data_IF_588792235867
#
_entry.id   IF_588792235867
#
_cell.length_a   1.000
_cell.length_b   1.000
_cell.length_c   1.000
_cell.angle_alpha   90.00
_cell.angle_beta   90.00
_cell.angle_gamma   90.00
#
_symmetry.space_group_name_H-M   'P 1'
#
loop_
_entity.id
_entity.type
_entity.pdbx_description
1 polymer ?
#
# COMPACT_ATOMS: atom_id res chain seq x y z
N UNK A 1 7.57 15.95 12.30
CA UNK A 1 8.18 14.74 12.36
C UNK A 1 8.06 13.64 11.64
N UNK A 2 8.81 13.22 10.73
CA UNK A 2 8.48 12.09 9.77
C UNK A 2 8.00 10.69 10.55
N UNK A 3 7.59 9.69 10.35
CA UNK A 3 7.56 8.66 10.91
C UNK A 3 7.70 7.54 9.82
N UNK A 4 8.66 6.74 10.09
CA UNK A 4 8.89 5.13 9.36
C UNK A 4 8.15 4.08 9.94
N UNK A 5 7.79 3.15 9.38
CA UNK A 5 7.08 2.30 10.36
C UNK A 5 6.55 0.78 9.35
N UNK A 6 6.46 -0.33 10.15
CA UNK A 6 5.83 -1.57 9.26
C UNK A 6 4.28 -1.63 9.25
N UNK A 7 4.20 -2.04 8.31
CA UNK A 7 2.34 -2.36 8.52
C UNK A 7 1.96 -3.48 7.66
N UNK A 8 1.11 -4.30 8.41
CA UNK A 8 1.38 -5.35 7.70
C UNK A 8 -0.68 -5.88 8.04
N UNK A 9 -0.68 -6.61 6.90
CA UNK A 9 -2.18 -7.12 6.58
C UNK A 9 -2.34 -7.69 4.98
N UNK A 10 -3.72 -7.16 4.50
CA UNK A 10 -4.32 -7.97 3.31
C UNK A 10 -4.53 -6.94 2.94
N UNK A 11 -4.59 -7.32 1.17
CA UNK A 11 -5.01 -6.58 0.05
C UNK A 11 -5.98 -7.55 -0.52
N UNK A 12 -7.33 -7.57 -0.21
CA UNK A 12 -8.73 -8.70 -0.73
C UNK A 12 -9.08 -8.14 -1.84
N UNK A 13 -9.24 -9.00 -2.47
CA UNK A 13 -10.08 -8.54 -4.18
C UNK A 13 -11.57 -8.64 -3.94
N UNK A 14 -12.20 -7.65 -4.64
CA UNK A 14 -13.79 -8.62 -4.65
C UNK A 14 -14.06 -9.65 -5.04
N UNK A 15 -14.81 -10.60 -4.56
CA UNK A 15 -15.38 -12.03 -4.40
C UNK A 15 -15.34 -12.91 -5.52
N UNK A 16 -15.53 -12.33 -6.42
CA UNK A 16 -14.85 -12.91 -7.75
C UNK A 16 -13.75 -12.99 -8.44
N UNK A 17 -12.49 -12.17 -7.41
CA UNK A 17 -11.51 -12.12 -7.94
C UNK A 17 -10.62 -12.92 -7.03
N UNK A 18 -9.51 -13.74 -7.62
CA UNK A 18 -8.50 -14.23 -6.53
C UNK A 18 -7.17 -14.02 -7.32
N UNK A 19 -6.22 -13.64 -6.35
CA UNK A 19 -5.60 -13.90 -5.08
C UNK A 19 -6.04 -12.98 -4.37
N UNK A 20 -5.56 -13.08 -2.64
CA UNK A 20 -5.47 -12.39 -1.32
C UNK A 20 -4.17 -12.50 -1.73
N UNK A 21 -3.93 -10.25 -1.66
CA UNK A 21 -2.13 -10.52 -1.78
C UNK A 21 -1.84 -9.70 0.08
N UNK A 22 -0.44 -9.99 0.61
CA UNK A 22 -0.16 -9.48 1.82
C UNK A 22 0.25 -8.15 1.88
N UNK A 23 0.14 -7.85 2.68
CA UNK A 23 0.47 -6.02 2.80
C UNK A 23 1.38 -6.46 3.98
N UNK A 24 2.95 -6.34 3.35
CA UNK A 24 4.01 -5.83 4.26
C UNK A 24 4.89 -4.65 3.35
N UNK A 25 4.44 -3.59 3.92
CA UNK A 25 4.93 -2.57 3.91
C UNK A 25 5.66 -1.42 4.66
N UNK A 26 6.88 -0.80 4.23
CA UNK A 26 7.36 -0.35 4.69
C UNK A 26 6.81 1.22 4.53
N UNK A 27 6.65 2.14 5.51
CA UNK A 27 5.91 3.33 5.14
C UNK A 27 6.07 4.29 5.84
N UNK A 28 6.49 5.36 5.41
CA UNK A 28 7.25 6.50 5.83
C UNK A 28 6.07 7.83 5.48
N UNK A 29 5.66 8.92 6.27
CA UNK A 29 5.10 9.76 6.34
C UNK A 29 5.88 10.98 6.32
N UNK A 30 6.13 12.14 5.62
CA UNK A 30 6.69 12.95 5.53
C UNK A 30 5.51 14.22 5.95
N UNK A 31 6.63 15.40 6.77
CA UNK A 31 5.63 16.77 6.82
C UNK A 31 5.12 17.12 5.60
N UNK A 32 3.92 18.09 5.40
CA UNK A 32 3.30 18.38 4.29
C UNK A 32 4.38 19.38 3.82
N UNK A 33 5.31 19.61 2.19
CA UNK A 33 5.58 20.39 1.67
C UNK A 33 4.79 21.99 1.24
N UNK A 34 6.05 22.76 0.88
CA UNK A 34 4.74 24.22 0.55
C UNK A 34 4.22 24.49 -0.68
N UNK A 35 4.58 22.67 -1.80
CA UNK A 35 3.86 22.80 -2.60
C UNK A 35 2.95 21.12 -2.59
N UNK A 36 1.91 21.18 -3.56
CA UNK A 36 1.09 19.44 -3.84
C UNK A 36 2.20 19.17 -4.23
N UNK A 37 3.05 17.81 -3.10
CA UNK A 37 3.77 16.68 -3.55
C UNK A 37 3.53 15.57 -2.73
N UNK A 38 4.04 14.52 -3.37
CA UNK A 38 3.41 13.37 -2.38
C UNK A 38 4.13 13.06 -0.69
N UNK A 39 3.48 13.04 0.16
CA UNK A 39 4.22 13.21 1.80
C UNK A 39 4.16 11.89 2.28
N UNK A 40 4.12 10.65 1.93
CA UNK A 40 3.79 9.23 1.71
C UNK A 40 4.76 8.72 1.18
N UNK A 41 5.61 7.92 1.57
CA UNK A 41 6.70 7.16 0.94
C UNK A 41 7.20 5.76 1.42
N UNK A 42 7.31 4.78 0.80
CA UNK A 42 7.46 3.61 0.91
C UNK A 42 7.81 2.32 -0.07
N UNK A 43 7.65 1.40 0.38
CA UNK A 43 8.23 0.08 -0.32
C UNK A 43 7.53 -1.40 0.55
N UNK A 44 7.54 -2.56 -0.15
CA UNK A 44 8.02 -3.81 0.30
C UNK A 44 7.68 -4.87 -0.59
N UNK A 45 8.08 -6.04 -0.16
CA UNK A 45 8.05 -7.02 -1.65
C UNK A 45 6.79 -8.19 -1.26
N UNK A 46 6.83 -9.11 -2.23
CA UNK A 46 6.11 -10.42 -1.94
C UNK A 46 6.01 -11.63 -2.59
N UNK A 47 6.57 -12.50 -1.74
CA UNK A 47 7.07 -13.76 -2.36
C UNK A 47 5.86 -14.35 -3.37
N UNK A 48 6.16 -15.59 -4.16
CA UNK A 48 5.20 -16.27 -5.00
C UNK A 48 4.24 -15.43 -5.73
N UNK A 49 5.36 -14.58 -6.85
CA UNK A 49 5.11 -14.19 -7.83
C UNK A 49 4.50 -14.97 -9.06
N UNK A 50 4.40 -16.59 -8.84
CA UNK A 50 4.63 -17.57 -9.96
C UNK A 50 4.21 -17.36 -11.32
N UNK A 51 3.34 -16.13 -11.56
CA UNK A 51 2.36 -16.10 -12.61
C UNK A 51 3.70 -14.94 -13.28
N UNK A 52 4.66 -14.62 -12.94
CA UNK A 52 5.93 -13.29 -13.65
C UNK A 52 7.27 -14.41 -13.85
N UNK A 53 7.49 -14.77 -15.26
CA UNK A 53 8.82 -15.32 -15.28
C UNK A 53 9.44 -14.58 -14.25
N UNK A 54 10.49 -15.61 -13.96
CA UNK A 54 11.75 -15.48 -13.31
C UNK A 54 11.78 -14.54 -12.34
N UNK A 55 10.77 -14.08 -11.90
CA UNK A 55 10.79 -13.17 -10.40
C UNK A 55 10.06 -14.35 -9.46
N UNK A 56 10.50 -14.22 -8.10
CA UNK A 56 10.74 -15.67 -7.37
C UNK A 56 10.10 -14.13 -6.14
N UNK A 57 10.13 -13.31 -6.12
CA UNK A 57 10.07 -11.81 -5.15
C UNK A 57 9.59 -10.97 -6.22
N UNK A 58 8.58 -9.90 -5.69
CA UNK A 58 8.16 -9.41 -6.62
C UNK A 58 8.48 -7.83 -5.66
N UNK A 59 9.38 -6.63 -5.70
CA UNK A 59 9.10 -5.63 -5.45
C UNK A 59 8.60 -4.84 -5.50
N UNK A 60 8.13 -3.34 -5.02
CA UNK A 60 7.24 -2.45 -5.08
C UNK A 60 7.87 -1.31 -4.46
N UNK A 61 7.43 0.00 -4.94
CA UNK A 61 7.47 1.14 -4.60
C UNK A 61 6.23 1.60 -4.00
N UNK A 62 5.66 2.64 -3.02
CA UNK A 62 4.65 3.22 -2.87
C UNK A 62 5.14 4.61 -2.37
N UNK A 63 4.37 5.51 -3.09
CA UNK A 63 4.44 7.05 -2.63
C UNK A 63 2.72 7.24 -2.74
N UNK A 64 2.82 8.89 -2.78
CA UNK A 64 1.37 9.64 -2.48
C UNK A 64 1.21 10.51 -1.24
N UNK A 65 -0.09 10.53 -1.33
CA UNK A 65 -0.68 11.44 0.48
C UNK A 65 -1.36 11.14 1.10
N UNK A 66 -1.02 11.81 2.63
CA UNK A 66 -1.50 11.42 3.77
C UNK A 66 -1.80 12.65 4.46
N UNK A 67 -3.10 13.06 4.87
CA UNK A 67 -3.71 14.07 5.49
C UNK A 67 -3.61 13.29 6.83
N UNK A 68 -3.09 14.21 7.47
CA UNK A 68 -3.54 13.75 8.66
C UNK A 68 -4.61 14.21 9.76
N UNK A 69 -5.07 15.54 9.48
CA UNK A 69 -6.10 15.77 9.68
C UNK A 69 -7.38 15.14 9.14
N UNK A 70 -7.57 15.14 8.49
CA UNK A 70 -8.97 13.83 8.04
C UNK A 70 -8.40 12.29 8.45
N UNK A 71 -6.83 11.98 8.40
CA UNK A 71 -6.84 10.77 8.60
C UNK A 71 -6.63 9.87 7.31
N UNK A 72 -7.11 10.77 5.61
CA UNK A 72 -7.43 10.32 4.80
C UNK A 72 -5.96 10.29 4.04
N UNK A 73 -5.58 9.03 2.90
CA UNK A 73 -4.49 8.59 2.44
C UNK A 73 -5.00 7.68 1.13
N UNK A 74 -3.87 8.50 0.21
CA UNK A 74 -4.22 8.03 -1.59
C UNK A 74 -2.62 7.69 -1.67
N UNK A 75 -2.85 6.50 -2.20
CA UNK A 75 -0.97 5.56 -2.32
C UNK A 75 -0.94 4.95 -3.51
N UNK A 76 -0.08 5.18 -4.28
CA UNK A 76 0.37 4.77 -5.64
C UNK A 76 1.23 3.36 -5.33
N UNK A 77 1.33 2.33 -5.54
CA UNK A 77 2.19 0.81 -5.61
C UNK A 77 2.48 0.76 -7.31
N UNK A 78 3.44 0.61 -7.20
CA UNK A 78 4.66 0.76 -8.34
C UNK A 78 5.65 -0.50 -8.53
N UNK A 79 5.08 -1.77 -9.38
CA UNK A 79 6.14 -2.80 -9.21
C UNK A 79 7.57 -2.18 -10.12
N UNK A 80 8.75 -2.95 -9.25
CA UNK A 80 10.01 -2.65 -9.61
C UNK A 80 10.14 -4.17 -10.99
N UNK A 81 10.11 -4.24 -11.69
CA UNK A 81 10.13 -5.41 -12.69
C UNK A 81 10.05 -4.91 -14.18
N UNK A 82 11.20 -5.48 -14.52
CA UNK A 82 11.50 -5.28 -15.89
C UNK A 82 9.90 -5.99 -16.98
N UNK A 83 9.63 -6.64 -16.07
CA UNK A 83 8.67 -8.15 -16.57
C UNK A 83 7.36 -7.27 -16.47
N UNK A 84 6.99 -6.43 -16.00
CA UNK A 84 5.95 -5.30 -15.52
C UNK A 84 5.84 -4.69 -16.32
N UNK A 85 4.65 -3.80 -17.24
CA UNK A 85 4.46 -2.58 -17.50
C UNK A 85 4.59 -1.14 -16.56
N UNK A 86 5.08 -0.69 -17.01
CA UNK A 86 5.51 0.82 -15.84
C UNK A 86 3.69 1.09 -15.32
N UNK A 87 2.85 0.99 -16.56
CA UNK A 87 1.12 1.46 -16.30
C UNK A 87 0.91 0.73 -15.53
N UNK A 88 1.28 -0.54 -15.09
CA UNK A 88 0.51 -1.36 -14.37
C UNK A 88 0.91 -0.81 -12.47
N UNK A 89 0.31 -0.02 -12.28
CA UNK A 89 0.04 0.26 -11.21
C UNK A 89 -1.18 0.43 -10.51
N UNK A 90 -1.14 -0.19 -9.08
CA UNK A 90 -2.30 -0.15 -8.00
C UNK A 90 -2.38 0.49 -7.16
N UNK A 91 -3.85 1.57 -7.00
CA UNK A 91 -4.11 2.83 -6.21
C UNK A 91 -4.94 2.54 -5.24
N UNK A 92 -4.30 2.89 -4.06
CA UNK A 92 -5.02 2.55 -2.82
C UNK A 92 -5.60 3.96 -2.65
N UNK A 93 -6.90 4.19 -1.81
CA UNK A 93 -7.77 4.98 -1.48
C UNK A 93 -8.42 4.56 0.30
N UNK A 94 -7.64 5.55 1.28
CA UNK A 94 -8.38 4.96 2.40
C UNK A 94 -8.16 5.62 3.63
N UNK A 95 -8.23 5.10 4.71
CA UNK A 95 -8.13 5.93 6.15
C UNK A 95 -7.61 5.37 7.45
N UNK A 96 -6.66 6.20 7.89
CA UNK A 96 -6.06 5.57 9.29
C UNK A 96 -7.18 5.88 10.00
N UNK A 97 -7.38 4.84 10.87
CA UNK A 97 -8.47 4.67 12.29
C UNK A 97 -7.46 4.65 13.21
N UNK A 98 -8.05 4.17 14.54
CA UNK A 98 -7.59 3.46 15.53
C UNK A 98 -8.11 2.82 15.92
N UNK A 99 -7.86 1.68 16.57
CA UNK A 99 -9.02 1.06 17.48
C UNK A 99 -8.71 0.91 18.99
N UNK A 100 -9.70 0.46 19.21
CA UNK A 100 -9.86 0.17 20.67
C UNK A 100 -8.82 -0.49 21.84
N UNK A 101 -7.89 -1.13 21.02
CA UNK A 101 -6.58 -1.36 21.49
C UNK A 101 -5.26 -0.35 21.38
N UNK A 102 -5.84 0.38 20.98
CA UNK A 102 -4.81 1.86 20.91
C UNK A 102 -4.00 1.26 19.59
N UNK A 103 -4.17 0.54 18.81
CA UNK A 103 -3.18 -0.01 17.54
C UNK A 103 -4.02 0.57 16.85
N UNK A 104 -3.18 1.29 14.93
CA UNK A 104 -3.36 1.91 14.25
C UNK A 104 -3.53 1.21 13.02
N UNK A 105 -4.46 1.20 12.26
CA UNK A 105 -5.03 0.91 11.04
C UNK A 105 -5.19 1.64 10.00
N UNK A 106 -4.86 0.99 9.02
CA UNK A 106 -5.18 2.08 7.63
C UNK A 106 -6.10 0.96 6.71
N UNK A 107 -6.82 1.30 6.44
CA UNK A 107 -8.31 0.41 5.74
C UNK A 107 -8.74 1.36 4.39
N UNK A 108 -9.45 0.62 3.32
CA UNK A 108 -9.42 1.54 2.81
C UNK A 108 -9.95 0.45 1.30
N UNK A 109 -10.35 0.87 0.14
CA UNK A 109 -10.05 0.06 -1.07
C UNK A 109 -8.86 0.22 -2.16
N UNK A 110 -8.96 -0.55 -2.72
CA UNK A 110 -7.86 -0.76 -4.00
C UNK A 110 -8.15 -0.53 -5.55
N UNK A 111 -7.63 -0.73 -6.48
CA UNK A 111 -7.67 -0.67 -8.18
C UNK A 111 -6.15 -0.44 -8.84
N UNK A 112 -6.61 -1.51 -9.49
CA UNK A 112 -6.09 -2.05 -10.86
C UNK A 112 -6.56 -1.56 -12.10
N UNK A 113 -6.30 -0.54 -12.56
CA UNK A 113 -6.96 -0.22 -13.87
C UNK A 113 -6.48 -1.06 -14.68
N UNK A 114 -5.35 -1.51 -15.14
CA UNK A 114 -4.95 -2.44 -16.26
C UNK A 114 -5.44 -3.62 -16.27
N UNK A 115 -5.74 -4.21 -15.14
CA UNK A 115 -6.06 -5.75 -14.97
C UNK A 115 -7.63 -5.58 -14.84
N UNK A 116 -8.25 -4.17 -14.36
CA UNK A 116 -9.81 -4.31 -14.00
C UNK A 116 -9.95 -4.87 -12.97
N UNK A 117 -8.84 -4.95 -12.16
CA UNK A 117 -8.80 -5.72 -10.62
C UNK A 117 -9.29 -4.43 -9.61
N UNK A 118 -9.99 -5.02 -8.37
CA UNK A 118 -10.31 -3.34 -7.66
C UNK A 118 -10.73 -4.59 -6.14
N UNK A 119 -10.54 -4.11 -5.09
CA UNK A 119 -10.80 -4.46 -3.85
C UNK A 119 -10.95 -3.96 -2.31
N UNK A 120 -10.73 -4.19 -1.40
CA UNK A 120 -10.58 -3.33 -0.18
C UNK A 120 -9.45 -4.34 0.47
N UNK A 121 -8.49 -3.43 1.18
CA UNK A 121 -7.28 -3.39 2.07
C UNK A 121 -7.82 -3.08 3.65
N UNK A 122 -6.92 -4.03 4.53
CA UNK A 122 -6.15 -3.53 6.06
C UNK A 122 -5.10 -3.91 5.88
N UNK A 123 -4.45 -2.76 6.60
CA UNK A 123 -2.86 -3.25 7.58
C UNK A 123 -2.89 -2.18 9.07
N UNK A 124 -2.37 -3.03 9.57
CA UNK A 124 -2.34 -2.78 10.72
C UNK A 124 -0.77 -1.78 11.01
N UNK A 125 -0.13 -0.96 11.84
CA UNK A 125 0.52 -0.39 11.96
C UNK A 125 1.71 -1.17 12.78
N UNK A 126 2.69 -1.87 12.53
CA UNK A 126 3.24 -3.16 13.49
C UNK A 126 4.00 -2.17 15.41
N UNK A 127 4.03 -2.93 16.27
CA UNK A 127 4.25 -2.13 17.43
C UNK A 127 5.92 -1.91 17.44
N UNK A 128 6.19 -0.80 17.32
CA UNK A 128 8.01 -0.55 17.68
C UNK A 128 8.00 -1.18 19.29
N UNK A 129 8.97 -2.68 18.90
CA UNK A 129 9.36 -3.12 20.31
C UNK A 129 10.64 -2.19 21.28
#
# INVERSE_FOLDING_TARGET
>A
MGVAALWLGEASPAAELVPVNPIHWSLTRQPPAPRPASNAFGGGYFVNAESIPGSPELHFTIDGTWDVSSGAVTLTKRYVSHNIPEMMTVVYEGKLCSEADGSYILKGTWTNVVEETHGVFGCRLEPQG
#
